data_IF_771453367957
#
_entry.id   IF_771453367957
#
_cell.length_a   1.000
_cell.length_b   1.000
_cell.length_c   1.000
_cell.angle_alpha   90.00
_cell.angle_beta   90.00
_cell.angle_gamma   90.00
#
_symmetry.space_group_name_H-M   'P 1'
#
loop_
_entity.id
_entity.type
_entity.pdbx_description
1 polymer ?
#
# COMPACT_ATOMS: atom_id res chain seq x y z
N UNK A 1 -85.27 -13.30 13.50
CA UNK A 1 -83.94 -12.50 13.39
C UNK A 1 -83.21 -13.76 13.91
N UNK A 2 -81.99 -14.23 12.95
CA UNK A 2 -81.06 -14.71 14.05
C UNK A 2 -79.71 -14.16 13.69
N UNK A 3 -79.68 -14.62 15.17
CA UNK A 3 -78.21 -13.58 15.69
C UNK A 3 -76.97 -14.43 15.89
N UNK A 4 -76.22 -15.01 14.64
CA UNK A 4 -75.23 -15.78 15.10
C UNK A 4 -73.53 -14.95 15.42
N UNK A 5 -73.80 -15.90 16.66
CA UNK A 5 -72.27 -15.22 17.89
C UNK A 5 -71.15 -16.04 16.79
N UNK A 6 -70.06 -15.62 16.67
CA UNK A 6 -68.63 -15.89 16.14
C UNK A 6 -68.44 -16.24 17.49
N UNK A 7 -67.85 -16.88 17.62
CA UNK A 7 -66.34 -17.50 18.91
C UNK A 7 -65.07 -16.94 18.48
N UNK A 8 -64.85 -16.16 19.17
CA UNK A 8 -63.38 -15.68 18.81
C UNK A 8 -62.25 -16.30 19.90
N UNK A 9 -61.59 -17.15 18.99
CA UNK A 9 -60.68 -18.27 19.79
C UNK A 9 -59.31 -17.41 19.82
N UNK A 10 -59.00 -16.75 20.88
CA UNK A 10 -57.58 -16.38 21.04
C UNK A 10 -56.54 -17.35 21.64
N UNK A 11 -55.84 -18.19 20.48
CA UNK A 11 -55.03 -18.66 20.96
C UNK A 11 -53.70 -18.26 21.80
N UNK A 12 -53.02 -18.42 22.74
CA UNK A 12 -51.87 -18.20 23.69
C UNK A 12 -50.85 -18.81 23.29
N UNK A 13 -50.06 -18.11 22.81
CA UNK A 13 -48.73 -18.71 22.19
C UNK A 13 -47.87 -18.19 23.59
N UNK A 14 -47.72 -19.72 24.41
CA UNK A 14 -47.29 -19.44 25.23
C UNK A 14 -45.37 -19.98 25.37
N UNK A 15 -44.59 -18.80 24.98
CA UNK A 15 -43.35 -18.33 24.40
C UNK A 15 -42.63 -18.75 25.74
N UNK A 16 -42.24 -20.53 25.83
CA UNK A 16 -40.82 -20.97 26.65
C UNK A 16 -39.81 -20.01 27.17
N UNK A 17 -39.50 -19.41 27.34
CA UNK A 17 -38.07 -18.60 28.00
C UNK A 17 -36.94 -19.53 27.94
N UNK A 18 -36.04 -20.13 27.33
CA UNK A 18 -35.29 -20.79 27.07
C UNK A 18 -33.95 -19.89 28.69
N UNK A 19 -34.14 -19.88 29.96
CA UNK A 19 -32.90 -19.45 30.03
C UNK A 19 -31.78 -20.22 30.05
N UNK A 20 -30.49 -19.68 29.36
CA UNK A 20 -29.23 -20.31 28.85
C UNK A 20 -28.51 -20.27 30.83
N UNK A 21 -27.82 -21.43 31.17
CA UNK A 21 -27.64 -20.87 31.69
C UNK A 21 -26.08 -20.29 31.83
N UNK A 22 -26.73 -19.03 33.52
CA UNK A 22 -25.46 -18.41 33.54
C UNK A 22 -24.51 -19.32 33.82
N UNK A 23 -23.06 -19.75 33.68
CA UNK A 23 -21.85 -19.70 34.16
C UNK A 23 -21.23 -18.47 35.49
N UNK A 24 -21.57 -19.51 36.15
CA UNK A 24 -21.38 -18.75 37.66
C UNK A 24 -19.28 -18.73 37.63
N UNK A 25 -18.43 -17.51 37.42
CA UNK A 25 -17.29 -17.38 38.23
C UNK A 25 -17.48 -17.98 39.29
N UNK A 26 -16.58 -19.53 39.51
CA UNK A 26 -16.37 -19.89 40.75
C UNK A 26 -15.12 -18.95 41.36
N UNK A 27 -15.76 -18.95 42.61
CA UNK A 27 -15.04 -18.15 43.63
C UNK A 27 -13.66 -18.65 44.01
N UNK A 28 -12.26 -17.38 44.02
CA UNK A 28 -10.89 -17.93 44.20
C UNK A 28 -10.34 -19.10 44.71
N UNK A 29 -9.51 -20.00 44.86
CA UNK A 29 -9.20 -21.03 45.68
C UNK A 29 -8.77 -21.05 46.80
N UNK A 30 -8.75 -21.23 47.81
CA UNK A 30 -7.33 -20.62 48.81
C UNK A 30 -5.91 -21.11 48.09
N UNK A 31 -5.34 -21.89 47.06
CA UNK A 31 -4.69 -22.13 46.77
C UNK A 31 -4.12 -20.38 45.78
N UNK A 32 -5.16 -20.15 44.70
CA UNK A 32 -5.35 -18.62 44.39
C UNK A 32 -4.99 -17.51 45.06
N UNK A 33 -5.78 -17.34 46.64
CA UNK A 33 -5.66 -16.39 47.65
C UNK A 33 -4.44 -16.26 48.44
N UNK A 34 -3.56 -17.99 48.76
CA UNK A 34 -2.43 -18.09 48.96
C UNK A 34 -1.35 -17.37 48.10
N UNK A 35 -1.47 -17.47 46.65
CA UNK A 35 -0.12 -16.83 45.95
C UNK A 35 -0.81 -15.54 45.70
N UNK A 36 -1.93 -14.56 45.38
CA UNK A 36 -2.41 -13.94 45.30
C UNK A 36 -1.65 -12.49 46.79
N UNK A 37 -1.34 -13.39 47.58
CA UNK A 37 -1.07 -12.63 48.86
C UNK A 37 0.22 -12.58 48.87
N UNK A 38 1.17 -13.53 48.25
CA UNK A 38 2.45 -13.79 47.90
C UNK A 38 3.29 -12.63 46.89
N UNK A 39 2.72 -12.76 45.85
CA UNK A 39 2.10 -11.56 44.91
C UNK A 39 2.27 -10.32 45.24
N UNK A 40 1.20 -10.23 46.22
CA UNK A 40 1.37 -8.54 46.54
C UNK A 40 2.33 -8.43 47.85
N UNK A 41 2.90 -9.45 48.65
CA UNK A 41 3.72 -9.16 49.39
C UNK A 41 5.05 -8.69 48.54
N UNK A 42 5.02 -9.46 47.53
CA UNK A 42 6.36 -9.15 46.49
C UNK A 42 6.37 -7.64 45.90
N UNK A 43 5.10 -7.31 45.53
CA UNK A 43 4.75 -6.11 45.15
C UNK A 43 4.73 -5.07 45.86
N UNK A 44 4.41 -5.05 47.24
CA UNK A 44 4.83 -4.11 48.56
C UNK A 44 5.98 -4.00 48.41
N UNK A 45 6.84 -4.86 48.40
CA UNK A 45 8.36 -4.50 48.55
C UNK A 45 9.49 -4.40 47.35
N UNK A 46 8.56 -4.61 46.30
CA UNK A 46 9.27 -4.05 45.18
C UNK A 46 8.66 -2.37 44.61
N UNK A 47 7.80 -1.77 45.58
CA UNK A 47 7.31 -0.45 45.54
C UNK A 47 8.28 -0.06 46.44
N UNK A 48 8.57 -0.69 47.56
CA UNK A 48 9.53 0.18 48.77
C UNK A 48 10.81 0.26 47.68
N UNK A 49 11.45 -0.53 47.30
CA UNK A 49 12.71 -0.50 46.26
C UNK A 49 12.10 0.53 45.29
N UNK A 50 11.47 0.79 44.81
CA UNK A 50 10.85 2.24 44.08
C UNK A 50 11.11 1.66 42.44
N UNK A 51 10.93 -0.14 42.30
CA UNK A 51 11.12 -0.82 41.15
C UNK A 51 9.47 -1.00 40.87
N UNK A 52 9.77 0.19 40.21
CA UNK A 52 7.37 -0.12 39.43
C UNK A 52 6.79 -0.88 38.85
N UNK A 53 7.50 -1.40 37.97
CA UNK A 53 7.52 -1.66 36.71
C UNK A 53 6.98 -3.59 37.12
N UNK A 54 8.26 -3.84 38.18
CA UNK A 54 7.88 -5.35 38.77
C UNK A 54 6.46 -5.45 39.77
N UNK A 55 7.03 -4.28 40.42
CA UNK A 55 6.15 -3.43 41.07
C UNK A 55 4.70 -4.32 40.32
N UNK A 56 3.85 -3.25 39.83
CA UNK A 56 2.92 -3.36 38.83
C UNK A 56 2.44 -4.85 38.51
N UNK A 57 3.67 -5.61 37.56
CA UNK A 57 3.48 -6.74 37.34
C UNK A 57 2.98 -8.15 38.53
N UNK A 58 3.51 -7.47 39.76
CA UNK A 58 3.32 -8.61 40.52
C UNK A 58 1.74 -8.84 41.21
N UNK A 59 1.35 -7.00 41.34
CA UNK A 59 -0.09 -6.83 41.60
C UNK A 59 -1.04 -6.93 40.47
N UNK A 60 -0.77 -7.47 39.36
CA UNK A 60 -1.74 -7.46 37.98
C UNK A 60 -1.58 -8.92 38.26
N UNK A 61 -0.64 -9.68 38.49
CA UNK A 61 -0.75 -11.40 38.17
C UNK A 61 -1.70 -11.52 39.58
N UNK A 62 -1.36 -10.96 40.73
CA UNK A 62 -2.49 -11.16 42.24
C UNK A 62 -3.82 -10.67 41.89
N UNK A 63 -4.20 -9.74 41.02
CA UNK A 63 -5.74 -9.19 40.83
C UNK A 63 -6.01 -10.29 39.76
N UNK A 64 -5.18 -10.64 38.95
CA UNK A 64 -5.85 -11.63 37.94
C UNK A 64 -6.54 -12.98 39.23
N UNK A 65 -5.86 -13.20 39.63
CA UNK A 65 -5.52 -14.54 40.40
C UNK A 65 -7.21 -13.91 41.16
N UNK A 66 -7.53 -13.03 42.22
CA UNK A 66 -8.44 -12.98 43.14
C UNK A 66 -9.46 -12.15 43.13
N UNK A 67 -9.65 -10.89 42.24
CA UNK A 67 -9.92 -9.79 41.66
C UNK A 67 -9.87 -8.66 42.75
N UNK A 68 -9.55 -9.00 43.59
CA UNK A 68 -8.83 -8.54 45.10
C UNK A 68 -9.34 -6.70 44.81
N UNK A 69 -10.44 -5.84 45.21
CA UNK A 69 -10.47 -4.52 45.18
C UNK A 69 -9.18 -3.74 45.70
N UNK A 70 -8.75 -4.36 46.72
CA UNK A 70 -7.39 -3.85 47.50
C UNK A 70 -6.18 -3.41 46.58
N UNK A 71 -5.93 -4.19 45.21
CA UNK A 71 -5.10 -4.36 44.71
C UNK A 71 -5.19 -3.32 43.42
N UNK A 72 -6.37 -2.66 43.18
CA UNK A 72 -6.96 -1.85 42.01
C UNK A 72 -5.81 -0.73 42.43
N UNK A 73 -6.00 0.12 44.18
CA UNK A 73 -5.82 1.28 44.42
C UNK A 73 -4.03 0.87 44.43
N UNK A 74 -3.53 -0.16 45.07
CA UNK A 74 -2.18 -0.29 44.83
C UNK A 74 -1.70 -0.46 43.96
N UNK A 75 -2.23 -0.76 42.01
CA UNK A 75 -1.62 -0.65 41.00
C UNK A 75 -1.92 0.82 40.84
N UNK A 76 -2.67 1.62 41.12
CA UNK A 76 -2.97 2.69 40.54
C UNK A 76 -1.48 3.69 41.56
N UNK A 77 -1.50 3.15 42.46
CA UNK A 77 -0.49 4.31 43.09
C UNK A 77 1.22 3.97 42.28
N UNK A 78 1.24 3.03 41.84
CA UNK A 78 2.17 2.13 40.87
C UNK A 78 2.38 3.04 39.73
N UNK A 79 1.18 2.65 38.81
CA UNK A 79 0.66 3.70 37.54
C UNK A 79 0.77 5.34 37.95
N UNK A 80 0.66 6.04 38.96
CA UNK A 80 0.84 7.34 39.17
C UNK A 80 2.50 7.03 38.94
N UNK A 81 3.24 6.65 39.75
CA UNK A 81 4.74 6.60 40.24
C UNK A 81 5.46 6.69 38.85
N UNK A 82 4.86 5.67 37.89
CA UNK A 82 5.07 5.67 36.30
C UNK A 82 4.53 6.69 35.52
N UNK A 83 4.07 7.47 36.06
CA UNK A 83 3.39 8.92 35.43
C UNK A 83 2.26 8.39 34.54
N UNK A 84 2.20 7.37 34.40
CA UNK A 84 0.56 6.56 33.84
C UNK A 84 -0.77 6.58 34.10
N UNK A 85 -0.82 8.62 34.27
CA UNK A 85 -2.21 8.83 34.75
C UNK A 85 -3.21 8.39 34.96
N UNK A 86 -3.65 8.04 33.24
CA UNK A 86 -5.13 7.77 32.80
C UNK A 86 -5.23 6.33 33.13
N UNK A 87 -4.23 5.55 33.07
CA UNK A 87 -4.36 4.32 33.56
C UNK A 87 -4.45 4.22 34.87
N UNK A 88 -3.91 5.19 36.05
CA UNK A 88 -3.88 5.26 37.16
C UNK A 88 -5.70 5.31 37.19
N UNK A 89 -6.33 6.69 36.78
CA UNK A 89 -7.45 7.05 36.89
C UNK A 89 -8.38 5.79 36.92
N UNK A 90 -8.34 5.12 35.92
CA UNK A 90 -9.23 4.11 35.65
C UNK A 90 -8.99 2.75 36.31
N UNK A 91 -7.93 2.77 37.74
CA UNK A 91 -7.94 1.89 38.46
C UNK A 91 -8.28 2.55 39.96
N UNK A 92 -8.29 3.90 39.88
CA UNK A 92 -9.31 4.47 40.95
C UNK A 92 -10.27 4.32 40.93
N UNK A 93 -10.98 4.80 39.79
CA UNK A 93 -12.80 4.94 39.30
C UNK A 93 -12.74 3.36 39.63
N UNK A 94 -12.40 2.44 38.95
CA UNK A 94 -12.61 1.15 39.29
C UNK A 94 -12.82 0.65 40.80
N UNK A 95 -11.79 0.91 41.49
CA UNK A 95 -12.15 0.77 42.84
C UNK A 95 -13.35 1.76 43.47
N UNK A 96 -13.06 2.82 43.47
CA UNK A 96 -14.23 3.75 43.54
C UNK A 96 -15.56 2.71 43.39
N UNK A 97 -15.72 2.46 42.19
CA UNK A 97 -17.21 1.72 42.32
C UNK A 97 -17.24 0.40 42.69
N UNK A 98 -15.95 -0.69 42.98
CA UNK A 98 -16.28 -2.25 43.05
C UNK A 98 -15.90 -2.26 44.34
N UNK A 99 -15.12 -1.29 45.56
CA UNK A 99 -14.71 -2.00 47.00
C UNK A 99 -15.89 -2.15 47.68
N UNK A 100 -15.94 -2.68 49.16
CA UNK A 100 -16.37 -2.59 49.86
C UNK A 100 -16.55 -1.15 50.77
N UNK A 101 -17.66 -0.90 51.34
CA UNK A 101 -17.50 0.57 52.18
C UNK A 101 -16.29 0.90 53.36
N UNK A 102 -15.68 -0.47 54.16
CA UNK A 102 -15.00 -0.76 54.63
C UNK A 102 -13.67 -0.04 54.43
N UNK A 103 -13.89 -0.98 52.91
CA UNK A 103 -11.98 -0.71 52.24
C UNK A 103 -12.18 0.69 51.76
N UNK A 104 -13.06 1.58 51.26
CA UNK A 104 -12.93 2.86 50.78
C UNK A 104 -13.01 4.09 51.80
N UNK A 105 -13.33 3.54 53.23
CA UNK A 105 -12.88 4.37 54.18
C UNK A 105 -11.41 4.64 54.36
N UNK A 106 -10.50 3.53 54.09
CA UNK A 106 -9.34 3.57 54.65
C UNK A 106 -8.64 4.60 53.70
N UNK A 107 -9.05 4.98 52.55
CA UNK A 107 -8.33 6.08 50.99
C UNK A 107 -9.52 6.98 51.60
N UNK A 108 -9.73 7.97 52.50
CA UNK A 108 -10.71 9.19 53.09
C UNK A 108 -10.57 10.37 51.56
N UNK A 109 -9.21 10.02 51.15
CA UNK A 109 -9.28 11.61 50.31
C UNK A 109 -9.01 10.71 48.53
N UNK A 110 -10.01 9.31 48.37
CA UNK A 110 -9.66 9.01 47.06
C UNK A 110 -10.16 10.05 46.04
N UNK A 111 -11.52 10.62 46.44
CA UNK A 111 -11.83 11.48 45.18
C UNK A 111 -10.81 12.55 44.92
N UNK A 112 -10.30 13.44 45.78
CA UNK A 112 -9.11 14.22 45.59
C UNK A 112 -7.95 14.13 45.07
N UNK A 113 -7.37 12.56 45.37
CA UNK A 113 -6.68 11.95 44.28
C UNK A 113 -6.83 11.78 42.66
N UNK A 114 -8.46 11.20 42.57
CA UNK A 114 -8.76 10.99 41.02
C UNK A 114 -8.87 12.62 40.57
N UNK A 115 -9.10 13.54 40.95
CA UNK A 115 -9.44 14.86 40.77
C UNK A 115 -7.90 15.43 40.43
N UNK A 116 -7.05 15.47 41.28
CA UNK A 116 -5.38 15.78 40.63
C UNK A 116 -5.04 14.65 39.69
N UNK A 117 -5.19 13.75 39.13
CA UNK A 117 -4.89 13.13 38.39
C UNK A 117 -5.56 13.12 37.35
N UNK A 118 -6.62 13.84 37.41
CA UNK A 118 -7.23 14.33 36.13
C UNK A 118 -6.53 15.40 35.58
N UNK A 119 -6.62 16.43 36.45
CA UNK A 119 -6.16 17.60 36.15
C UNK A 119 -4.71 17.85 35.79
N UNK A 120 -3.57 16.14 35.57
CA UNK A 120 -2.64 16.32 34.93
C UNK A 120 -3.26 15.58 33.48
N UNK A 121 -4.24 15.36 33.06
CA UNK A 121 -4.65 14.56 31.93
C UNK A 121 -5.19 15.68 31.06
N UNK A 122 -4.64 15.70 30.02
CA UNK A 122 -5.39 15.97 28.65
C UNK A 122 -6.80 14.91 28.16
N UNK A 123 -7.69 15.65 27.39
CA UNK A 123 -8.49 14.76 26.77
C UNK A 123 -8.28 15.28 24.84
N UNK A 124 -7.56 14.50 24.85
CA UNK A 124 -6.86 14.90 23.13
C UNK A 124 -7.90 14.42 22.20
N UNK A 125 -8.64 15.30 21.33
CA UNK A 125 -8.99 14.10 19.67
C UNK A 125 -8.27 15.20 18.77
N UNK A 126 -7.76 14.07 17.96
CA UNK A 126 -6.99 13.38 16.90
C UNK A 126 -7.98 13.73 15.61
N UNK A 127 -8.45 14.61 14.93
CA UNK A 127 -9.20 14.38 13.25
C UNK A 127 -8.01 14.23 11.92
N UNK A 128 -8.55 13.39 11.34
CA UNK A 128 -7.50 12.56 10.44
C UNK A 128 -8.68 12.06 9.66
N UNK A 129 -8.63 12.89 8.00
CA UNK A 129 -9.80 11.98 6.96
C UNK A 129 -8.70 10.74 6.52
N UNK A 130 -7.89 10.45 6.48
CA UNK A 130 -7.36 9.12 6.55
C UNK A 130 -7.14 8.07 7.47
N UNK A 131 -7.77 7.17 7.25
CA UNK A 131 -8.17 5.93 7.93
C UNK A 131 -7.12 5.23 8.54
N UNK A 132 -6.86 4.35 9.93
CA UNK A 132 -6.03 3.41 10.16
C UNK A 132 -4.50 4.10 10.18
N UNK A 133 -4.49 5.46 10.35
CA UNK A 133 -2.93 6.29 10.41
C UNK A 133 -2.83 6.18 11.91
N UNK A 134 -1.67 5.66 12.21
CA UNK A 134 -1.48 5.54 13.98
C UNK A 134 -1.17 6.58 14.30
N UNK A 135 -1.67 7.21 15.30
CA UNK A 135 -1.42 8.42 16.22
C UNK A 135 -0.43 8.10 17.15
N UNK A 136 0.42 8.89 17.58
CA UNK A 136 1.55 8.93 18.30
C UNK A 136 1.61 10.26 19.04
N UNK A 137 1.20 10.10 21.01
CA UNK A 137 1.89 11.27 21.54
C UNK A 137 2.80 10.64 22.30
N UNK A 138 3.91 11.75 22.43
CA UNK A 138 5.41 12.04 22.70
C UNK A 138 6.07 10.37 22.34
N UNK A 139 5.73 9.64 21.41
CA UNK A 139 6.62 8.25 20.62
C UNK A 139 5.60 7.84 21.02
N UNK A 140 4.88 7.49 22.12
CA UNK A 140 3.88 6.43 22.70
C UNK A 140 2.50 6.41 21.32
N UNK A 141 2.07 5.15 20.82
CA UNK A 141 1.24 4.67 20.01
C UNK A 141 0.12 5.06 20.85
N UNK A 142 -1.08 5.77 20.77
CA UNK A 142 -2.33 6.00 21.37
C UNK A 142 -3.67 5.64 20.63
N UNK A 143 -3.42 5.18 19.32
CA UNK A 143 -4.43 4.44 18.64
C UNK A 143 -4.30 4.43 17.18
N UNK A 144 -4.95 4.50 16.42
CA UNK A 144 -5.84 4.29 15.24
C UNK A 144 -6.63 5.41 14.77
N UNK A 145 -6.51 6.05 13.70
CA UNK A 145 -7.47 7.07 12.95
C UNK A 145 -8.69 6.20 12.16
N UNK A 146 -10.18 6.51 12.27
CA UNK A 146 -10.58 7.21 13.59
C UNK A 146 -10.38 6.98 14.79
N UNK A 147 -10.25 7.89 16.10
CA UNK A 147 -9.69 7.71 17.34
C UNK A 147 -11.55 7.13 18.00
N UNK A 148 -11.39 6.54 18.86
CA UNK A 148 -12.75 6.37 19.41
C UNK A 148 -13.08 7.77 20.59
N UNK A 149 -13.60 8.52 20.03
CA UNK A 149 -13.46 10.08 20.81
C UNK A 149 -12.30 9.74 21.56
N UNK A 150 -12.29 10.88 22.09
CA UNK A 150 -11.61 11.88 23.09
C UNK A 150 -10.19 10.99 24.31
N UNK A 151 -9.25 10.82 23.59
CA UNK A 151 -8.17 9.50 24.60
C UNK A 151 -7.89 10.70 25.30
N UNK A 152 -7.67 9.96 27.07
CA UNK A 152 -6.91 10.52 28.00
C UNK A 152 -5.13 10.35 27.85
N UNK A 153 -4.41 11.78 27.92
CA UNK A 153 -2.95 11.86 27.91
C UNK A 153 -2.49 12.52 28.97
N UNK A 154 -1.39 12.46 29.18
CA UNK A 154 -0.98 13.26 30.35
C UNK A 154 -0.35 14.87 29.35
N UNK A 155 -0.82 15.51 30.44
CA UNK A 155 -0.46 17.40 30.07
C UNK A 155 0.73 17.10 29.79
N UNK A 156 1.47 19.01 29.69
CA UNK A 156 2.42 19.38 28.99
C UNK A 156 2.67 19.31 27.64
N UNK A 157 4.17 19.58 27.43
CA UNK A 157 4.44 19.59 25.98
C UNK A 157 4.58 17.93 25.49
N UNK A 158 4.16 17.85 24.34
CA UNK A 158 4.38 17.13 23.80
C UNK A 158 4.58 17.57 22.29
N UNK A 159 5.20 16.08 21.08
CA UNK A 159 5.06 16.29 20.10
C UNK A 159 3.91 15.11 19.45
N UNK A 160 2.62 15.47 18.71
CA UNK A 160 2.22 14.48 18.11
C UNK A 160 2.27 14.17 16.82
N UNK A 161 2.14 12.91 16.37
CA UNK A 161 2.65 12.38 15.33
C UNK A 161 1.18 11.53 14.80
N UNK A 162 1.09 11.74 13.26
CA UNK A 162 0.42 11.22 12.77
C UNK A 162 0.93 10.52 11.58
N UNK A 163 0.95 8.73 11.25
CA UNK A 163 1.51 8.33 10.40
C UNK A 163 1.01 7.27 9.79
N UNK A 164 0.78 7.42 8.57
CA UNK A 164 0.10 6.30 7.57
C UNK A 164 1.15 5.86 6.43
N UNK A 165 0.94 4.69 6.08
CA UNK A 165 1.54 4.25 4.46
C UNK A 165 1.28 5.00 3.06
N UNK A 166 2.34 5.29 2.61
CA UNK A 166 2.36 6.27 1.29
C UNK A 166 2.22 7.97 1.97
N UNK A 167 2.16 8.12 3.24
CA UNK A 167 2.15 9.83 3.46
C UNK A 167 3.31 10.19 4.04
N UNK A 168 2.74 11.67 3.82
CA UNK A 168 4.30 12.30 4.49
C UNK A 168 3.59 11.89 6.03
N UNK A 169 4.59 11.78 7.44
CA UNK A 169 3.96 12.27 8.32
C UNK A 169 3.23 13.39 8.88
N UNK A 170 2.40 13.56 10.08
CA UNK A 170 2.59 14.92 10.03
C UNK A 170 2.96 14.65 11.57
N UNK A 171 3.40 16.06 11.50
CA UNK A 171 4.29 16.09 13.24
C UNK A 171 3.50 17.76 13.87
N UNK A 172 3.36 17.42 14.98
CA UNK A 172 3.14 18.94 15.76
C UNK A 172 3.72 19.15 17.08
N UNK A 173 4.32 20.03 17.47
CA UNK A 173 4.45 19.83 19.40
C UNK A 173 3.33 21.07 19.62
N UNK A 174 2.88 20.57 20.64
CA UNK A 174 1.75 21.01 21.33
C UNK A 174 1.87 21.28 23.16
N UNK A 175 1.28 22.18 23.56
CA UNK A 175 1.00 22.45 25.18
C UNK A 175 -0.77 21.68 25.18
N UNK A 176 -0.32 20.44 25.89
CA UNK A 176 -1.66 19.77 26.56
C UNK A 176 -1.86 20.41 27.72
N UNK A 177 -3.15 20.76 27.40
CA UNK A 177 -3.57 21.75 28.82
C UNK A 177 -3.75 20.75 29.56
N UNK A 178 -3.76 20.58 31.35
CA UNK A 178 -3.89 19.33 32.32
C UNK A 178 -5.99 20.01 32.26
N UNK A 179 -6.28 18.76 32.90
CA UNK A 179 -7.81 19.06 32.73
C UNK A 179 -8.44 19.20 31.44
N UNK A 180 -8.11 19.83 30.77
CA UNK A 180 -8.64 20.61 29.38
C UNK A 180 -9.31 19.36 28.27
N UNK A 181 -9.23 20.12 27.43
CA UNK A 181 -9.61 19.30 26.12
C UNK A 181 -8.69 20.24 24.99
N UNK A 182 -7.87 18.88 24.12
CA UNK A 182 -7.63 19.98 23.09
C UNK A 182 -8.01 18.45 21.56
N UNK A 183 -8.01 19.87 20.78
CA UNK A 183 -8.84 19.29 19.42
C UNK A 183 -7.47 19.45 18.22
N UNK A 184 -6.91 18.42 17.94
CA UNK A 184 -6.19 18.37 16.38
C UNK A 184 -6.42 18.39 15.17
N UNK A 185 -6.21 18.94 14.16
CA UNK A 185 -6.37 18.70 12.86
C UNK A 185 -5.17 18.38 11.93
N UNK A 186 -4.93 17.19 11.51
CA UNK A 186 -4.10 16.34 11.20
C UNK A 186 -4.00 15.68 10.10
N UNK A 187 -4.35 17.01 9.24
CA UNK A 187 -4.60 16.14 7.64
C UNK A 187 -2.85 15.49 7.10
N UNK A 188 -3.32 14.59 6.21
CA UNK A 188 -2.02 13.78 5.79
C UNK A 188 -2.03 14.06 4.16
N UNK A 189 -0.83 14.78 3.68
CA UNK A 189 -0.67 14.72 1.93
C UNK A 189 0.04 13.07 1.67
N UNK A 190 -0.54 12.70 1.09
CA UNK A 190 0.24 11.65 0.08
C UNK A 190 1.64 12.15 -0.28
N UNK A 191 2.67 11.05 -0.06
CA UNK A 191 4.02 11.27 -0.42
C UNK A 191 4.22 11.02 -1.97
N UNK A 192 4.38 12.15 -2.53
CA UNK A 192 5.04 12.41 -4.23
C UNK A 192 5.84 11.11 -4.44
N UNK A 193 5.43 9.74 -4.91
CA UNK A 193 5.79 8.79 -4.50
C UNK A 193 6.23 8.49 -6.40
N UNK A 194 6.84 9.97 -7.09
CA UNK A 194 7.28 9.73 -8.52
C UNK A 194 8.67 9.32 -8.76
N UNK A 195 9.04 8.38 -9.46
CA UNK A 195 10.25 8.40 -10.09
C UNK A 195 10.75 9.32 -11.27
N UNK A 196 11.40 10.04 -11.31
CA UNK A 196 12.09 10.41 -12.70
C UNK A 196 13.28 9.70 -13.46
N UNK A 197 12.62 9.10 -15.16
CA UNK A 197 12.72 8.85 -16.01
C UNK A 197 13.65 9.79 -17.18
N UNK A 198 15.11 9.61 -17.09
CA UNK A 198 15.70 10.27 -18.59
C UNK A 198 16.17 8.92 -19.64
N UNK A 199 15.15 9.09 -20.67
CA UNK A 199 15.57 8.59 -22.07
C UNK A 199 16.45 8.98 -22.78
N UNK A 200 17.97 8.78 -23.23
CA UNK A 200 18.65 8.93 -24.14
C UNK A 200 18.72 8.06 -25.56
N UNK A 201 19.09 8.57 -26.66
CA UNK A 201 19.14 7.50 -27.77
C UNK A 201 20.57 7.76 -28.01
N UNK A 202 20.89 6.38 -29.06
CA UNK A 202 22.26 6.19 -30.20
C UNK A 202 21.61 5.31 -31.01
N UNK A 203 21.80 6.44 -32.05
CA UNK A 203 21.78 8.00 -32.72
C UNK A 203 20.92 9.03 -31.57
N UNK A 204 21.36 10.30 -31.84
CA UNK A 204 20.55 11.14 -30.79
C UNK A 204 19.43 11.34 -31.93
N UNK A 205 18.35 12.04 -31.25
CA UNK A 205 17.25 12.94 -32.43
C UNK A 205 15.99 11.65 -32.22
N UNK A 206 15.90 10.90 -31.51
CA UNK A 206 14.81 9.70 -31.69
C UNK A 206 13.81 10.11 -30.63
N UNK A 207 12.63 9.74 -31.69
CA UNK A 207 11.43 9.69 -30.93
C UNK A 207 11.06 9.10 -29.59
N UNK A 208 11.04 9.70 -28.47
CA UNK A 208 10.68 8.32 -27.39
C UNK A 208 8.93 8.61 -27.25
N UNK A 209 8.72 7.62 -26.33
CA UNK A 209 7.46 7.29 -25.93
C UNK A 209 7.20 6.18 -24.43
N UNK A 210 6.52 6.71 -23.78
CA UNK A 210 6.09 5.80 -22.69
C UNK A 210 5.03 5.87 -22.20
N UNK A 211 4.62 4.19 -22.07
CA UNK A 211 3.45 3.41 -21.94
C UNK A 211 1.89 4.19 -23.01
N UNK A 212 2.75 4.33 -24.50
CA UNK A 212 2.20 5.06 -25.82
C UNK A 212 1.94 6.50 -25.43
N UNK A 213 2.11 7.34 -24.35
CA UNK A 213 2.50 8.72 -24.51
C UNK A 213 3.42 8.74 -24.81
N UNK A 214 3.75 10.06 -26.07
CA UNK A 214 4.64 10.78 -26.99
C UNK A 214 5.42 11.47 -25.35
N UNK A 215 6.78 11.32 -25.52
CA UNK A 215 7.71 12.52 -24.31
C UNK A 215 8.55 13.32 -25.54
N UNK A 216 8.48 13.15 -26.52
CA UNK A 216 9.07 14.52 -27.89
C UNK A 216 10.45 13.44 -27.84
N UNK A 217 11.36 14.30 -28.09
CA UNK A 217 13.41 13.73 -28.73
C UNK A 217 13.79 13.81 -27.74
N UNK A 218 14.91 11.98 -27.62
CA UNK A 218 15.77 12.20 -26.75
C UNK A 218 16.77 13.06 -27.48
N UNK A 219 17.14 13.86 -26.22
CA UNK A 219 17.19 13.00 -24.58
C UNK A 219 16.10 13.48 -23.64
N UNK A 220 14.65 12.71 -23.41
CA UNK A 220 13.62 13.05 -22.76
C UNK A 220 13.27 12.95 -21.39
N UNK A 221 12.57 13.22 -20.61
CA UNK A 221 12.48 13.37 -19.43
C UNK A 221 10.74 13.16 -18.91
N UNK A 222 10.49 12.55 -18.27
CA UNK A 222 9.42 12.25 -17.44
C UNK A 222 9.37 11.64 -16.03
N UNK A 223 7.81 12.55 -15.43
CA UNK A 223 7.74 11.49 -13.60
C UNK A 223 6.65 10.65 -14.02
N UNK A 224 7.16 9.42 -13.66
CA UNK A 224 6.59 8.42 -13.75
C UNK A 224 5.75 7.97 -11.87
N UNK A 225 4.66 7.41 -12.07
CA UNK A 225 4.70 6.56 -10.72
C UNK A 225 5.73 5.18 -10.69
N UNK A 226 6.02 4.62 -9.50
CA UNK A 226 6.58 3.28 -9.39
C UNK A 226 6.36 2.43 -9.77
N UNK A 227 7.19 1.40 -10.51
CA UNK A 227 6.87 0.31 -11.25
C UNK A 227 7.48 -0.06 -12.97
N UNK A 228 7.13 -0.52 -13.78
CA UNK A 228 7.31 -1.09 -14.45
C UNK A 228 6.74 -0.18 -15.64
N UNK A 229 7.56 0.72 -16.85
CA UNK A 229 7.18 1.72 -17.93
C UNK A 229 7.76 1.02 -19.14
N UNK A 230 6.64 1.01 -20.37
CA UNK A 230 7.57 0.39 -21.43
C UNK A 230 7.70 1.83 -22.26
N UNK A 231 8.94 1.53 -22.52
CA UNK A 231 9.54 2.75 -23.47
C UNK A 231 10.03 2.41 -25.11
N UNK A 232 9.52 3.24 -25.52
CA UNK A 232 9.26 2.77 -26.63
C UNK A 232 10.35 3.90 -27.58
N UNK A 233 11.74 3.67 -28.47
CA UNK A 233 12.52 4.72 -28.94
C UNK A 233 12.04 4.56 -30.91
N UNK A 234 11.89 5.56 -31.25
CA UNK A 234 11.86 4.84 -32.74
C UNK A 234 13.16 6.21 -33.27
N UNK A 235 13.80 5.71 -34.46
CA UNK A 235 13.84 7.00 -35.55
C UNK A 235 13.83 6.46 -36.85
N UNK A 236 13.70 7.37 -37.90
CA UNK A 236 13.76 7.21 -39.17
C UNK A 236 14.74 6.18 -40.26
N UNK A 237 14.31 5.54 -40.42
CA UNK A 237 15.90 4.64 -40.86
C UNK A 237 16.35 3.64 -39.58
N UNK A 238 15.79 3.41 -38.79
CA UNK A 238 16.02 2.98 -37.89
C UNK A 238 14.86 1.71 -37.63
N UNK A 239 15.65 0.36 -36.49
CA UNK A 239 13.58 0.01 -36.20
C UNK A 239 13.83 0.32 -34.92
N UNK A 240 12.35 0.21 -34.19
CA UNK A 240 11.79 0.67 -33.32
C UNK A 240 12.52 -0.06 -32.11
N UNK A 241 12.91 0.23 -31.05
CA UNK A 241 13.35 -0.52 -29.61
C UNK A 241 12.49 -0.65 -28.70
N UNK A 242 11.66 -1.03 -28.28
CA UNK A 242 11.15 -0.87 -26.70
C UNK A 242 11.95 -1.52 -25.65
N UNK A 243 11.74 -1.02 -24.60
CA UNK A 243 12.77 -1.52 -23.69
C UNK A 243 11.40 -1.23 -22.24
N UNK A 244 11.89 -1.96 -21.14
CA UNK A 244 11.13 -2.10 -20.09
C UNK A 244 11.86 -1.06 -19.07
N UNK A 245 11.54 0.60 -18.79
CA UNK A 245 12.29 0.66 -17.47
C UNK A 245 11.74 0.50 -15.97
N UNK A 246 12.29 0.15 -14.76
CA UNK A 246 11.68 0.14 -13.76
C UNK A 246 11.80 1.55 -12.69
N UNK A 247 11.27 2.15 -12.20
CA UNK A 247 10.87 3.42 -12.03
C UNK A 247 10.63 2.88 -10.82
N UNK A 248 11.46 3.79 -9.60
CA UNK A 248 11.15 3.57 -8.60
C UNK A 248 11.26 5.15 -7.61
N UNK A 249 10.45 4.96 -6.58
CA UNK A 249 10.13 6.10 -5.92
C UNK A 249 11.10 6.85 -5.73
N UNK A 250 11.38 8.43 -5.84
CA UNK A 250 12.46 9.26 -5.39
C UNK A 250 14.01 9.11 -6.56
N UNK A 251 13.90 8.39 -6.90
CA UNK A 251 14.87 8.17 -7.67
C UNK A 251 15.11 8.28 -9.18
N UNK A 252 16.15 8.77 -9.64
CA UNK A 252 16.51 9.29 -11.06
C UNK A 252 16.91 8.13 -11.95
N UNK A 253 16.23 7.71 -13.10
CA UNK A 253 16.75 6.36 -13.45
C UNK A 253 17.32 6.96 -15.06
N UNK A 254 18.26 6.50 -15.38
CA UNK A 254 18.99 6.73 -16.92
C UNK A 254 18.51 5.60 -17.68
N UNK A 255 18.08 5.97 -18.84
CA UNK A 255 18.02 4.66 -19.74
C UNK A 255 18.50 5.49 -21.07
N UNK A 256 19.55 4.52 -21.22
CA UNK A 256 20.39 4.61 -22.85
C UNK A 256 19.89 3.54 -23.66
N UNK A 257 19.27 4.22 -24.77
CA UNK A 257 18.92 3.06 -25.54
C UNK A 257 19.97 2.71 -27.25
N UNK A 258 20.23 2.25 -27.53
CA UNK A 258 20.96 2.25 -28.48
C UNK A 258 20.15 1.40 -30.23
N UNK A 259 20.10 1.85 -31.13
CA UNK A 259 18.92 1.57 -32.32
C UNK A 259 20.00 1.17 -33.58
N UNK A 260 19.19 0.00 -33.70
CA UNK A 260 19.80 -0.86 -34.87
C UNK A 260 18.99 -0.08 -36.35
N UNK A 261 20.15 0.08 -37.39
CA UNK A 261 20.03 0.38 -38.82
C UNK A 261 18.96 -0.68 -39.07
N UNK A 262 17.75 -0.07 -40.03
CA UNK A 262 17.25 -1.17 -41.27
C UNK A 262 17.79 -1.62 -41.88
N UNK A 263 17.86 -2.80 -42.22
CA UNK A 263 18.67 -3.40 -43.47
C UNK A 263 18.23 -2.43 -44.83
N UNK A 264 18.83 -2.57 -45.87
CA UNK A 264 18.81 -2.01 -47.10
C UNK A 264 17.93 -2.86 -47.64
N UNK A 265 16.79 -2.67 -48.90
CA UNK A 265 15.95 -3.61 -49.48
C UNK A 265 16.48 -4.39 -50.35
N UNK A 266 17.67 -4.03 -50.54
CA UNK A 266 18.43 -4.75 -51.52
C UNK A 266 19.17 -5.65 -50.83
N UNK A 267 19.36 -5.92 -49.60
CA UNK A 267 19.90 -7.23 -49.27
C UNK A 267 19.20 -8.73 -49.19
N UNK A 268 17.85 -8.08 -49.30
CA UNK A 268 16.88 -9.14 -49.68
C UNK A 268 17.20 -10.03 -50.41
N UNK A 269 17.57 -11.36 -50.44
CA UNK A 269 18.13 -12.28 -51.79
C UNK A 269 16.86 -12.25 -52.94
N UNK A 270 15.50 -12.05 -52.70
CA UNK A 270 14.60 -11.27 -53.60
C UNK A 270 14.24 -10.41 -54.30
N UNK A 271 15.34 -9.76 -54.02
CA UNK A 271 15.35 -8.24 -54.92
C UNK A 271 15.90 -8.49 -55.92
N UNK A 272 16.57 -9.31 -56.34
CA UNK A 272 17.83 -10.21 -57.69
C UNK A 272 16.83 -10.94 -58.36
N UNK A 273 15.79 -11.56 -57.99
CA UNK A 273 14.72 -12.31 -58.69
C UNK A 273 14.00 -11.35 -59.58
N UNK A 274 13.74 -10.09 -58.71
CA UNK A 274 12.75 -9.06 -59.59
C UNK A 274 13.73 -8.68 -60.46
N UNK A 275 14.80 -8.08 -60.44
CA UNK A 275 15.60 -7.56 -61.61
C UNK A 275 16.04 -8.64 -62.79
N UNK A 276 16.57 -9.39 -62.16
CA UNK A 276 16.59 -10.68 -63.41
C UNK A 276 15.80 -11.27 -64.09
N UNK A 277 14.45 -11.14 -63.69
CA UNK A 277 13.33 -11.48 -64.68
C UNK A 277 13.55 -10.51 -65.72
N UNK A 278 14.01 -9.43 -65.79
CA UNK A 278 13.43 -8.36 -67.06
C UNK A 278 14.47 -8.37 -67.98
N UNK A 279 15.68 -8.62 -67.01
CA UNK A 279 16.65 -8.96 -68.13
C UNK A 279 16.59 -10.29 -69.08
N UNK A 280 15.97 -11.18 -68.38
CA UNK A 280 15.85 -12.40 -69.19
C UNK A 280 14.98 -12.54 -70.43
N UNK A 281 13.99 -11.55 -69.65
CA UNK A 281 12.90 -11.12 -71.04
C UNK A 281 12.55 -10.62 -72.28
N UNK A 282 13.86 -9.31 -71.65
CA UNK A 282 14.32 -8.61 -73.32
C UNK A 282 15.18 -9.39 -74.29
N UNK A 283 16.13 -10.56 -73.67
CA UNK A 283 16.83 -11.12 -74.37
C UNK A 283 16.24 -12.42 -75.43
N UNK A 284 15.05 -12.85 -74.53
CA UNK A 284 14.17 -13.85 -75.49
C UNK A 284 13.45 -12.99 -75.89
N UNK A 285 12.98 -12.04 -75.79
CA UNK A 285 12.18 -11.38 -77.14
C UNK A 285 12.52 -11.22 -78.63
N UNK A 286 14.11 -10.61 -78.05
CA UNK A 286 15.07 -10.56 -79.38
C UNK A 286 15.59 -11.48 -80.07
N UNK A 287 15.54 -12.67 -79.48
CA UNK A 287 15.82 -14.01 -80.21
C UNK A 287 15.26 -14.64 -80.78
N UNK A 288 13.76 -14.09 -80.22
CA UNK A 288 12.30 -14.61 -80.66
C UNK A 288 11.91 -13.94 -82.25
N UNK A 289 12.51 -12.65 -82.04
CA UNK A 289 12.17 -11.98 -83.37
C UNK A 289 13.15 -12.22 -84.63
N UNK A 290 14.44 -12.78 -83.74
CA UNK A 290 15.46 -12.73 -84.96
C UNK A 290 15.15 -14.32 -85.89
N UNK A 291 14.98 -15.04 -85.39
CA UNK A 291 14.32 -16.89 -85.52
C UNK A 291 13.26 -16.39 -86.17
N UNK A 292 12.65 -15.64 -86.06
CA UNK A 292 10.82 -15.66 -86.72
C UNK A 292 11.11 -15.20 -88.13
N UNK A 293 11.83 -14.42 -88.77
CA UNK A 293 11.98 -13.91 -90.15
C UNK A 293 13.10 -14.60 -90.82
N UNK A 294 13.86 -15.92 -90.59
CA UNK A 294 14.10 -16.52 -91.94
C UNK A 294 13.21 -17.49 -92.41
N UNK A 295 13.18 -17.02 -94.15
CA UNK A 295 12.41 -17.94 -95.29
C UNK A 295 13.16 -19.20 -95.56
N UNK A 296 12.10 -19.83 -95.26
CA UNK A 296 13.19 -21.53 -96.41
C UNK A 296 13.40 -21.14 -97.95
N UNK A 297 14.67 -21.61 -97.84
CA UNK A 297 14.59 -21.53 -99.88
C UNK A 297 14.12 -22.32 -99.94
N UNK A 298 13.30 -22.47 -101.57
CA UNK A 298 12.44 -23.95 -102.07
C UNK A 298 13.50 -24.34 -103.25
N UNK A 299 13.75 -24.97 -103.27
CA UNK A 299 14.20 -26.06 -104.13
C UNK A 299 14.55 -25.79 -105.49
N UNK A 300 15.59 -25.27 -106.50
CA UNK A 300 15.61 -25.07 -107.91
C UNK A 300 16.18 -26.47 -108.21
N UNK A 301 15.34 -26.87 -109.73
CA UNK A 301 15.64 -27.73 -110.27
C UNK A 301 16.53 -27.10 -111.49
N UNK A 302 17.82 -26.74 -111.93
CA UNK A 302 18.34 -26.86 -113.23
C UNK A 302 18.39 -27.76 -114.36
N UNK A 303 17.90 -27.42 -115.11
CA UNK A 303 18.05 -28.73 -116.36
C UNK A 303 19.30 -28.68 -116.89
N UNK A 304 20.00 -29.33 -117.55
CA UNK A 304 21.23 -29.19 -118.45
C UNK A 304 21.36 -28.72 -119.46
N UNK A 305 22.13 -27.85 -120.00
CA UNK A 305 22.19 -26.87 -121.04
C UNK A 305 23.43 -26.21 -121.49
N UNK A 306 24.01 -25.91 -122.49
CA UNK A 306 25.02 -25.98 -123.22
C UNK A 306 25.90 -23.65 -122.44
N UNK A 307 26.84 -24.13 -122.13
CA UNK A 307 27.65 -22.74 -121.80
C UNK A 307 28.18 -22.19 -123.33
N UNK A 308 27.48 -21.47 -123.59
CA UNK A 308 28.22 -20.54 -125.00
C UNK A 308 28.99 -18.95 -124.34
N UNK A 309 29.95 -18.93 -123.87
CA UNK A 309 30.55 -17.75 -123.52
C UNK A 309 31.51 -16.92 -124.63
N UNK A 310 30.69 -15.57 -124.58
CA UNK A 310 32.03 -14.75 -125.69
C UNK A 310 33.44 -14.80 -124.80
N UNK A 311 34.52 -15.17 -125.95
CA UNK A 311 35.50 -14.79 -125.52
C UNK A 311 36.02 -13.19 -125.81
N UNK A 312 36.40 -12.31 -124.94
CA UNK A 312 37.16 -11.50 -125.20
C UNK A 312 38.55 -11.56 -124.85
N UNK A 313 39.74 -11.38 -125.76
CA UNK A 313 40.68 -11.35 -126.16
C UNK A 313 41.64 -11.81 -124.72
#
# INVERSE_FOLDING_TARGET
MRRLARSLSIVYFAAALVASPSVAIAAPSAADRAQAAELKKKGDAEMDALHYAEALSAYTEAYALTSDPALLYNRARVLEALLRYAEAVDELNKFAADAPPALKARVPKLQELIDELNGKLTKLTVRCPVPNARVLVRDRAIGKTPLEGAVRVNSGTAQIEVVAEGYVPFRKSVELPGGGELVIDAPLAMRDARGRLVVSSTPAGADVSVDGRSLGVAPAEAELSPGNHKVVVSLSGYRDTAATAVVVEGQRKTLDVTLDKKPPITSTWWFWTGVGAVVVGATTATLVYALGTERSAGTGDIAPGQVAGPLRF
#
